data_IF_588481204023
#
_entry.id   IF_588481204023
#
_cell.length_a   1.000
_cell.length_b   1.000
_cell.length_c   1.000
_cell.angle_alpha   90.00
_cell.angle_beta   90.00
_cell.angle_gamma   90.00
#
_symmetry.space_group_name_H-M   'P 1'
#
loop_
_entity.id
_entity.type
_entity.pdbx_description
1 polymer ?
#
# COMPACT_ATOMS: atom_id res chain seq x y z
N UNK A 1 -16.56 10.82 12.14
CA UNK A 1 -15.81 9.49 12.02
C UNK A 1 -15.01 9.22 11.42
N UNK A 2 -14.10 9.02 11.88
CA UNK A 2 -12.85 8.60 11.48
C UNK A 2 -12.52 7.06 11.03
N UNK A 3 -12.51 7.38 9.94
CA UNK A 3 -12.56 5.85 9.04
C UNK A 3 -11.45 5.30 9.29
N UNK A 4 -11.10 4.17 9.97
CA UNK A 4 -9.68 3.41 10.13
C UNK A 4 -9.55 2.28 9.47
N UNK A 5 -8.52 1.85 9.67
CA UNK A 5 -8.12 0.25 8.71
C UNK A 5 -7.16 0.04 10.01
N UNK A 6 -7.64 -1.28 10.60
CA UNK A 6 -6.62 -1.71 11.35
C UNK A 6 -6.11 -3.24 10.99
N UNK A 7 -4.76 -3.60 10.71
CA UNK A 7 -3.97 -4.23 10.48
C UNK A 7 -2.99 -5.32 10.49
N UNK A 8 -3.20 -6.53 10.86
CA UNK A 8 -1.84 -6.97 11.83
C UNK A 8 -0.02 -6.46 11.39
N UNK A 9 0.22 -6.48 12.34
CA UNK A 9 1.89 -5.27 12.40
C UNK A 9 2.70 -6.57 11.10
N UNK A 10 2.69 -7.90 11.45
CA UNK A 10 3.16 -8.76 10.90
C UNK A 10 2.46 -9.08 9.73
N UNK A 11 1.83 -8.23 8.84
CA UNK A 11 1.09 -8.85 7.88
C UNK A 11 1.74 -9.28 6.35
N UNK A 12 1.96 -9.98 5.56
CA UNK A 12 2.53 -10.42 4.44
C UNK A 12 1.79 -10.46 3.47
N UNK A 13 1.97 -9.92 2.20
CA UNK A 13 1.49 -10.10 0.88
C UNK A 13 1.65 -11.58 0.41
N UNK A 14 0.07 -12.24 0.28
CA UNK A 14 -0.03 -13.49 -0.39
C UNK A 14 0.14 -13.25 -1.79
N UNK A 15 0.65 -14.37 -2.73
CA UNK A 15 -0.02 -14.70 -4.05
C UNK A 15 -1.21 -13.83 -4.89
N UNK A 16 -2.12 -14.19 -4.22
CA UNK A 16 -2.98 -13.37 -4.31
C UNK A 16 -3.25 -11.83 -4.48
N UNK A 17 -2.44 -11.63 -3.21
CA UNK A 17 -2.50 -9.93 -3.46
C UNK A 17 -1.39 -9.49 -4.23
N UNK A 18 -0.52 -10.37 -4.58
CA UNK A 18 0.58 -9.79 -5.69
C UNK A 18 -0.25 -9.57 -7.03
N UNK A 19 -1.17 -10.57 -7.26
CA UNK A 19 -2.25 -10.65 -8.33
C UNK A 19 -2.92 -9.18 -8.50
N UNK A 20 -3.67 -9.02 -7.18
CA UNK A 20 -4.40 -8.00 -7.34
C UNK A 20 -3.81 -6.56 -7.27
N UNK A 21 -2.92 -6.26 -6.86
CA UNK A 21 -1.69 -5.20 -7.00
C UNK A 21 -1.31 -5.28 -8.34
N UNK A 22 -0.30 -6.37 -9.02
CA UNK A 22 -0.56 -6.50 -10.55
C UNK A 22 -1.41 -5.70 -11.64
N UNK A 23 -2.73 -5.99 -11.06
CA UNK A 23 -3.90 -5.83 -11.87
C UNK A 23 -4.35 -4.17 -11.38
N UNK A 24 -4.66 -3.62 -10.18
CA UNK A 24 -4.28 -1.89 -9.58
C UNK A 24 -3.37 -1.25 -10.51
N UNK A 25 -2.19 -1.72 -10.06
CA UNK A 25 -1.00 -0.87 -10.61
C UNK A 25 -0.37 -1.90 -12.14
N UNK A 26 -1.03 -1.31 -12.91
CA UNK A 26 -0.56 -1.59 -14.69
C UNK A 26 0.82 -0.97 -14.73
N UNK A 27 1.59 -1.17 -15.88
CA UNK A 27 2.72 -1.02 -15.82
C UNK A 27 3.10 0.79 -15.90
N UNK A 28 2.04 1.29 -16.43
CA UNK A 28 2.06 2.91 -16.64
C UNK A 28 2.31 3.41 -14.67
N UNK A 29 1.35 2.74 -14.02
CA UNK A 29 1.31 3.11 -12.47
C UNK A 29 2.03 2.32 -11.33
N UNK A 30 2.99 2.04 -12.14
CA UNK A 30 3.96 0.89 -11.19
C UNK A 30 4.73 2.19 -10.42
N UNK A 31 5.35 3.50 -10.91
CA UNK A 31 5.76 4.34 -10.09
C UNK A 31 4.46 4.83 -8.88
N UNK A 32 3.82 5.23 -9.24
CA UNK A 32 2.97 5.04 -8.18
C UNK A 32 2.64 4.15 -7.24
N UNK A 33 2.95 2.91 -7.35
CA UNK A 33 2.95 2.16 -6.19
C UNK A 33 4.31 1.97 -5.39
N UNK A 34 5.52 2.39 -5.79
CA UNK A 34 6.70 3.02 -5.46
C UNK A 34 6.83 3.59 -4.54
N UNK A 35 6.20 5.02 -4.96
CA UNK A 35 5.41 6.23 -4.16
C UNK A 35 4.84 5.58 -2.65
N UNK A 36 3.44 5.01 -3.44
CA UNK A 36 2.54 4.50 -1.97
C UNK A 36 3.36 4.32 -1.04
N UNK A 37 4.35 2.97 -0.99
CA UNK A 37 5.37 2.15 -0.64
C UNK A 37 6.19 3.06 0.44
N UNK A 38 6.54 3.84 -0.34
CA UNK A 38 7.59 5.21 0.27
C UNK A 38 6.86 5.86 1.62
N UNK A 39 5.55 6.31 0.85
CA UNK A 39 4.73 6.65 2.19
C UNK A 39 4.40 5.77 3.26
N UNK A 40 3.75 4.68 2.82
CA UNK A 40 3.40 3.96 3.92
C UNK A 40 4.33 3.31 5.04
N UNK A 41 5.37 3.05 4.22
CA UNK A 41 7.01 2.24 4.96
C UNK A 41 7.27 3.72 5.56
N UNK A 42 7.10 4.77 5.73
CA UNK A 42 7.40 6.11 6.52
C UNK A 42 7.42 6.09 8.14
N UNK A 43 8.63 5.64 8.54
CA UNK A 43 8.47 5.48 10.14
C UNK A 43 7.76 6.61 10.94
N UNK A 44 7.55 7.81 10.28
CA UNK A 44 7.62 8.98 11.06
C UNK A 44 5.65 9.22 10.61
N UNK A 45 5.35 8.55 9.58
CA UNK A 45 3.53 8.86 9.07
C UNK A 45 2.77 9.04 10.23
N UNK A 46 2.18 10.47 10.36
CA UNK A 46 1.38 10.51 11.19
C UNK A 46 -0.01 9.96 11.36
N UNK A 47 -0.51 9.70 10.50
CA UNK A 47 -1.44 8.44 9.89
C UNK A 47 -1.66 7.24 10.65
N UNK A 48 -0.62 6.77 11.21
CA UNK A 48 -0.28 4.83 11.40
C UNK A 48 -0.07 5.43 12.78
N UNK A 49 -0.43 4.12 13.94
CA UNK A 49 -0.49 4.18 15.11
C UNK A 49 0.10 2.27 15.33
N UNK A 50 1.04 2.03 16.01
CA UNK A 50 1.12 0.96 16.65
C UNK A 50 0.98 0.13 17.59
N UNK A 51 -0.20 -0.42 17.93
CA UNK A 51 -0.45 -0.80 19.09
C UNK A 51 -1.09 -2.30 19.51
N UNK A 52 -0.72 -3.01 20.34
CA UNK A 52 -0.85 -4.81 20.80
C UNK A 52 -0.37 -5.79 19.65
N UNK A 53 0.39 -4.88 18.53
CA UNK A 53 0.98 -6.54 17.40
C UNK A 53 -0.19 -5.72 16.45
N UNK A 54 -0.73 -4.61 16.11
CA UNK A 54 -1.77 -3.86 14.89
C UNK A 54 -1.12 -2.98 14.97
N UNK A 55 -1.48 -2.33 13.19
CA UNK A 55 -1.36 -1.12 13.02
C UNK A 55 -2.93 -0.63 12.37
N UNK A 56 -3.33 0.76 13.41
CA UNK A 56 -4.07 1.30 12.90
C UNK A 56 -3.59 2.79 11.77
N UNK A 57 -4.11 2.47 11.04
CA UNK A 57 -4.33 3.75 9.62
C UNK A 57 -5.39 4.37 9.81
N UNK A 58 -5.50 5.75 10.10
CA UNK A 58 -6.57 6.48 9.48
C UNK A 58 -6.29 7.29 8.10
N UNK A 59 -7.99 6.79 7.95
CA UNK A 59 -7.71 6.89 6.26
C UNK A 59 -7.55 8.07 5.78
N UNK A 60 -8.55 8.61 6.26
CA UNK A 60 -8.53 9.95 5.82
C UNK A 60 -7.15 11.24 5.78
N UNK A 61 -6.66 10.84 7.11
CA UNK A 61 -5.22 11.88 6.95
C UNK A 61 -4.31 11.03 6.35
N UNK A 62 -4.12 9.72 6.06
CA UNK A 62 -3.57 8.77 5.59
C UNK A 62 -3.75 9.66 3.40
N UNK A 63 -4.84 9.17 3.15
CA UNK A 63 -5.14 9.31 1.55
C UNK A 63 -4.84 11.29 1.89
N UNK A 64 -5.26 11.84 2.02
CA UNK A 64 -4.35 13.27 2.16
C UNK A 64 -3.33 13.48 1.99
N UNK A 65 -2.56 12.41 2.84
CA UNK A 65 -1.21 12.50 2.80
C UNK A 65 -0.68 11.86 1.23
N UNK A 66 -0.77 11.02 1.05
CA UNK A 66 -1.32 9.82 -0.17
C UNK A 66 -1.14 11.21 -1.45
N UNK A 67 -1.99 11.77 -1.41
CA UNK A 67 -2.60 12.69 -2.50
C UNK A 67 -1.67 13.79 -2.59
N UNK A 68 -1.16 14.61 -1.68
CA UNK A 68 -0.14 15.35 -1.82
C UNK A 68 1.15 15.06 -2.05
N UNK A 69 1.49 13.82 -1.46
CA UNK A 69 3.15 13.14 -1.75
C UNK A 69 3.35 12.48 -2.63
N UNK A 70 2.57 12.09 -3.17
CA UNK A 70 2.32 11.03 -4.49
C UNK A 70 1.39 11.69 -5.75
N UNK A 71 0.52 11.63 -5.49
CA UNK A 71 -0.71 11.61 -6.72
C UNK A 71 -2.43 11.24 -6.32
N UNK A 72 -3.15 12.12 -6.74
CA UNK A 72 -4.19 11.57 -6.64
C UNK A 72 -5.32 10.50 -6.80
N UNK A 73 -4.29 10.11 -8.49
CA UNK A 73 -4.60 8.81 -8.73
C UNK A 73 -4.10 7.70 -7.81
N UNK A 74 -3.17 7.96 -6.90
CA UNK A 74 -2.10 6.86 -6.35
C UNK A 74 -3.32 6.64 -5.10
N UNK A 75 -3.71 7.94 -4.44
CA UNK A 75 -5.13 7.35 -3.40
C UNK A 75 -6.27 6.95 -3.62
N UNK A 76 -6.91 7.31 -4.69
CA UNK A 76 -7.77 6.41 -5.54
C UNK A 76 -7.21 4.79 -5.36
N UNK A 77 -6.42 4.58 -5.72
CA UNK A 77 -5.59 3.24 -5.92
C UNK A 77 -5.29 2.89 -4.45
N UNK A 78 -4.89 3.55 -3.90
CA UNK A 78 -5.21 3.13 -2.06
C UNK A 78 -6.47 2.41 -1.81
N UNK A 79 -7.94 3.41 -2.14
CA UNK A 79 -8.76 3.50 -1.57
C UNK A 79 -9.19 1.79 -2.45
N UNK A 80 -8.95 1.61 -3.69
CA UNK A 80 -9.51 0.38 -4.43
C UNK A 80 -8.58 -1.11 -3.71
N UNK A 81 -7.47 -0.63 -3.25
CA UNK A 81 -6.69 -1.45 -2.70
C UNK A 81 -7.38 -1.89 -1.41
N UNK A 82 -7.65 -1.40 -0.81
CA UNK A 82 -8.61 -1.19 0.81
C UNK A 82 -9.95 -1.79 0.50
N UNK A 83 -10.40 -1.33 -0.52
CA UNK A 83 -11.54 -1.82 -0.86
C UNK A 83 -11.96 -3.44 -1.27
N UNK A 84 -10.74 -3.63 -1.80
CA UNK A 84 -10.29 -5.26 -2.28
C UNK A 84 -9.71 -5.83 -0.60
N UNK A 85 -9.66 -5.54 0.52
CA UNK A 85 -9.06 -6.35 1.36
C UNK A 85 -7.48 -6.21 1.51
N UNK A 86 -7.09 -5.79 1.01
CA UNK A 86 -5.74 -5.92 0.76
C UNK A 86 -4.56 -4.85 2.17
N UNK A 87 -3.89 -6.01 2.78
CA UNK A 87 -3.35 -5.04 4.36
C UNK A 87 -2.68 -3.62 3.86
N UNK A 88 -3.07 -2.54 4.43
CA UNK A 88 -1.91 -1.90 4.14
C UNK A 88 -0.24 -2.23 4.63
N UNK A 89 -0.34 -2.77 5.79
CA UNK A 89 0.83 -2.99 6.91
C UNK A 89 2.00 -3.93 5.56
N UNK A 90 0.87 -4.74 5.17
CA UNK A 90 1.70 -5.82 4.21
C UNK A 90 2.13 -5.20 2.73
N UNK A 91 1.69 -4.05 2.24
CA UNK A 91 1.67 -3.60 1.18
C UNK A 91 3.40 -2.91 1.64
N UNK A 92 2.96 -2.15 2.80
CA UNK A 92 4.46 -1.46 3.16
C UNK A 92 6.06 -2.65 3.60
N UNK A 93 5.40 -3.60 4.28
CA UNK A 93 6.86 -4.51 4.91
C UNK A 93 7.05 -5.58 3.78
N UNK A 94 6.37 -6.22 3.09
CA UNK A 94 6.45 -6.88 2.09
C UNK A 94 7.52 -6.51 1.04
N UNK A 95 8.93 -7.47 0.99
CA UNK A 95 9.78 -7.27 0.23
C UNK A 95 9.18 -7.64 -1.27
N UNK A 96 8.97 -6.34 -2.37
CA UNK A 96 8.45 -6.81 -3.50
C UNK A 96 9.32 -6.38 -4.85
N UNK A 97 9.44 -7.34 -5.71
CA UNK A 97 9.94 -7.16 -7.26
C UNK A 97 9.02 -6.01 -8.45
N UNK A 98 9.28 -5.37 -8.71
CA UNK A 98 8.15 -3.97 -8.95
C UNK A 98 8.86 -3.67 -10.49
N UNK A 99 8.84 -4.47 -11.12
CA UNK A 99 9.42 -4.28 -13.11
C UNK A 99 9.08 -3.06 -13.18
N UNK A 100 9.65 -1.92 -13.85
CA UNK A 100 9.16 -0.98 -14.35
C UNK A 100 9.20 -0.98 -15.91
N UNK A 101 10.03 -1.92 -16.24
CA UNK A 101 10.03 -2.47 -17.77
C UNK A 101 9.62 -3.61 -17.71
N UNK A 102 9.56 -4.11 -19.30
CA UNK A 102 8.83 -5.91 -19.38
C UNK A 102 7.58 -5.57 -19.22
N UNK A 103 7.25 -7.64 -19.49
CA UNK A 103 5.99 -8.00 -19.52
C UNK A 103 5.87 -8.89 -17.79
N UNK A 104 6.72 -8.22 -16.83
CA UNK A 104 6.66 -9.27 -15.53
C UNK A 104 5.59 -8.90 -14.50
N UNK A 105 5.62 -9.68 -13.72
CA UNK A 105 4.35 -9.18 -12.98
C UNK A 105 5.14 -9.03 -11.23
N UNK A 106 4.41 -7.75 -10.72
CA UNK A 106 4.48 -7.83 -9.48
C UNK A 106 5.12 -9.08 -8.68
N UNK A 107 6.50 -9.58 -7.74
CA UNK A 107 6.49 -10.76 -7.51
C UNK A 107 7.14 -10.29 -5.80
N UNK A 108 7.40 -11.25 -5.20
CA UNK A 108 8.03 -11.09 -4.17
C UNK A 108 9.23 -11.96 -4.19
N UNK A 109 10.29 -10.47 -3.44
CA UNK A 109 11.53 -10.49 -4.06
C UNK A 109 12.39 -11.42 -2.62
N UNK A 110 12.87 -11.95 -3.64
CA UNK A 110 13.38 -13.66 -2.86
C UNK A 110 15.08 -12.89 -2.74
#
# INVERSE_FOLDING_TARGET
MTNSITCPASSQLSEIDLDTLSLIFTKPLRGQLMGLRNILSSRNASFRTYEAGTVTFDMDAMLREVSFKCSSMAAQKLSELVAKGLCLQAIASTPLSIPLTGTERIALRT
#
